data_IF_524658067699
#
_entry.id   IF_524658067699
#
_cell.length_a   1.000
_cell.length_b   1.000
_cell.length_c   1.000
_cell.angle_alpha   90.00
_cell.angle_beta   90.00
_cell.angle_gamma   90.00
#
_symmetry.space_group_name_H-M   'P 1'
#
loop_
_entity.id
_entity.type
_entity.pdbx_description
1 polymer ?
#
# COMPACT_ATOMS: atom_id res chain seq x y z
N UNK A 1 24.81 -5.66 -39.69
CA UNK A 1 24.03 -6.36 -38.96
C UNK A 1 22.52 -5.52 -39.16
N UNK A 2 21.35 -6.56 -39.80
CA UNK A 2 20.36 -5.54 -39.96
C UNK A 2 20.03 -4.85 -38.90
N UNK A 3 19.67 -3.89 -38.54
CA UNK A 3 18.46 -3.24 -37.85
C UNK A 3 17.43 -3.65 -37.56
N UNK A 4 16.75 -4.07 -36.17
CA UNK A 4 15.72 -4.00 -35.28
C UNK A 4 15.02 -3.18 -35.64
N UNK A 5 13.61 -3.16 -35.25
CA UNK A 5 12.02 -2.27 -35.65
C UNK A 5 11.59 -2.76 -33.96
N UNK A 6 11.58 -2.26 -33.07
CA UNK A 6 11.24 -2.34 -31.81
C UNK A 6 9.44 -1.76 -31.67
N UNK A 7 8.43 -2.40 -32.27
CA UNK A 7 6.61 -1.80 -31.84
C UNK A 7 6.31 -2.27 -30.29
N UNK A 8 5.66 -1.11 -29.85
CA UNK A 8 5.13 -1.33 -28.85
C UNK A 8 3.27 -1.10 -29.17
N UNK A 9 2.42 -2.03 -28.68
CA UNK A 9 1.23 -1.49 -29.12
C UNK A 9 0.45 -2.27 -28.04
N UNK A 10 -0.52 -1.21 -27.60
CA UNK A 10 -1.72 -1.37 -26.51
C UNK A 10 -3.14 -2.06 -26.84
N UNK A 11 -3.46 -2.51 -26.53
CA UNK A 11 -4.72 -3.58 -27.08
C UNK A 11 -5.21 -3.53 -25.95
N UNK A 12 -6.63 -2.41 -26.01
CA UNK A 12 -7.59 -2.06 -24.69
C UNK A 12 -8.74 -2.98 -24.10
N UNK A 13 -8.76 -3.94 -25.50
CA UNK A 13 -10.09 -4.93 -25.26
C UNK A 13 -9.63 -6.13 -25.49
N UNK A 14 -10.51 -7.55 -24.76
CA UNK A 14 -9.94 -8.61 -25.07
C UNK A 14 -11.78 -9.29 -24.90
N UNK A 15 -12.48 -9.82 -25.94
CA UNK A 15 -13.38 -10.94 -25.43
C UNK A 15 -12.76 -12.43 -25.25
N UNK A 16 -12.20 -12.46 -26.27
CA UNK A 16 -11.19 -14.08 -26.32
C UNK A 16 -10.03 -13.79 -26.35
N UNK A 17 -9.66 -13.92 -25.13
CA UNK A 17 -8.12 -13.71 -24.82
C UNK A 17 -7.33 -14.90 -25.77
N UNK A 18 -7.80 -15.77 -25.46
CA UNK A 18 -7.54 -17.32 -26.03
C UNK A 18 -7.19 -17.24 -27.74
N UNK A 19 -8.26 -16.92 -27.81
CA UNK A 19 -8.31 -16.69 -29.79
C UNK A 19 -7.44 -15.96 -30.21
N UNK A 20 -7.37 -14.66 -29.53
CA UNK A 20 -6.87 -13.61 -29.97
C UNK A 20 -5.30 -14.03 -30.01
N UNK A 21 -4.69 -14.84 -29.08
CA UNK A 21 -3.51 -15.17 -28.84
C UNK A 21 -3.09 -15.95 -29.23
N UNK A 22 -3.77 -16.86 -30.24
CA UNK A 22 -3.91 -18.06 -31.41
C UNK A 22 -3.68 -17.40 -32.27
N UNK A 23 -4.70 -16.58 -32.80
CA UNK A 23 -4.44 -15.99 -34.42
C UNK A 23 -3.63 -14.69 -34.10
N UNK A 24 -2.86 -14.30 -33.17
CA UNK A 24 -1.87 -13.25 -33.38
C UNK A 24 -0.16 -14.38 -33.25
N UNK A 25 -0.25 -15.87 -32.52
CA UNK A 25 0.53 -16.57 -32.57
C UNK A 25 0.64 -17.10 -34.33
N UNK A 26 -0.48 -17.02 -34.63
CA UNK A 26 -0.08 -17.35 -36.53
C UNK A 26 0.15 -16.57 -37.52
N UNK A 27 -0.50 -15.28 -36.92
CA UNK A 27 0.25 -13.77 -37.67
C UNK A 27 1.68 -13.95 -37.65
N UNK A 28 1.93 -13.66 -36.30
CA UNK A 28 3.54 -13.98 -35.79
C UNK A 28 4.37 -14.47 -36.70
N UNK A 29 3.85 -15.99 -37.31
CA UNK A 29 4.59 -17.25 -37.66
C UNK A 29 4.60 -17.34 -39.21
N UNK A 30 3.47 -16.30 -39.71
CA UNK A 30 3.51 -16.12 -40.94
C UNK A 30 3.87 -15.18 -41.53
N UNK A 31 4.59 -13.87 -40.65
CA UNK A 31 5.52 -12.82 -40.78
C UNK A 31 6.87 -13.32 -40.83
N UNK A 32 7.08 -14.60 -39.90
CA UNK A 32 8.18 -15.12 -39.62
C UNK A 32 9.09 -14.10 -38.66
N UNK A 33 7.95 -13.44 -37.26
CA UNK A 33 8.48 -12.72 -36.57
C UNK A 33 9.01 -13.36 -35.47
N UNK A 34 10.09 -14.14 -34.94
CA UNK A 34 10.47 -14.66 -33.98
C UNK A 34 10.46 -14.35 -32.60
N UNK A 35 10.42 -12.60 -32.71
CA UNK A 35 10.69 -12.36 -31.21
C UNK A 35 9.32 -11.28 -30.74
N UNK A 36 8.56 -11.50 -30.12
CA UNK A 36 7.78 -11.27 -29.69
C UNK A 36 7.38 -11.32 -27.79
N UNK A 37 6.32 -10.47 -27.19
CA UNK A 37 5.91 -10.30 -26.13
C UNK A 37 4.66 -10.11 -25.95
N UNK A 38 3.41 -10.63 -25.48
CA UNK A 38 2.44 -10.41 -24.88
C UNK A 38 2.33 -9.98 -23.51
N UNK A 39 2.24 -8.84 -23.11
CA UNK A 39 2.11 -8.33 -21.50
C UNK A 39 1.22 -7.96 -20.74
N UNK A 40 0.75 -9.18 -19.86
CA UNK A 40 -0.41 -8.85 -19.35
C UNK A 40 -0.74 -8.36 -18.06
N UNK A 41 -1.07 -6.77 -17.65
CA UNK A 41 -1.10 -6.27 -16.43
C UNK A 41 -2.31 -5.91 -16.09
N UNK A 42 -3.17 -7.68 -15.68
CA UNK A 42 -4.63 -7.55 -14.94
C UNK A 42 -5.14 -8.13 -16.07
N UNK A 43 -6.70 -7.70 -16.01
CA UNK A 43 -7.73 -7.60 -16.64
C UNK A 43 -7.54 -5.90 -18.09
N UNK A 44 -7.27 -4.85 -17.55
CA UNK A 44 -7.30 -3.51 -17.86
C UNK A 44 -6.00 -2.83 -18.73
N UNK A 45 -4.88 -3.62 -19.15
CA UNK A 45 -3.81 -3.14 -19.59
C UNK A 45 -3.27 -4.18 -20.27
N UNK A 46 -3.03 -4.08 -21.67
CA UNK A 46 -2.60 -5.93 -22.75
C UNK A 46 -1.13 -4.90 -23.35
N UNK A 47 0.02 -5.31 -23.28
CA UNK A 47 1.01 -4.48 -24.60
C UNK A 47 1.43 -5.74 -25.17
N UNK A 48 1.41 -5.66 -26.63
CA UNK A 48 2.40 -6.40 -27.47
C UNK A 48 3.33 -5.36 -27.46
N UNK A 49 4.36 -6.25 -27.40
CA UNK A 49 5.91 -5.38 -27.86
C UNK A 49 6.50 -6.93 -28.91
N UNK A 50 7.08 -6.23 -29.68
CA UNK A 50 7.62 -7.33 -31.02
C UNK A 50 9.16 -6.49 -31.80
N UNK A 51 9.83 -7.08 -31.91
CA UNK A 51 10.98 -6.95 -32.03
C UNK A 51 11.51 -7.72 -33.73
N UNK A 52 11.33 -6.56 -34.87
CA UNK A 52 11.03 -8.04 -36.30
C UNK A 52 12.14 -6.55 -36.98
N UNK A 53 11.84 -7.03 -38.29
CA UNK A 53 12.23 -6.01 -39.57
C UNK A 53 11.24 -4.99 -39.47
N UNK A 54 11.35 -3.79 -40.28
CA UNK A 54 10.73 -2.44 -40.97
C UNK A 54 9.48 -3.01 -41.76
N UNK A 55 9.78 -4.36 -42.65
CA UNK A 55 8.80 -4.83 -43.40
C UNK A 55 7.58 -5.77 -42.41
N UNK A 56 8.30 -6.16 -41.83
CA UNK A 56 7.64 -7.46 -40.96
C UNK A 56 6.84 -6.60 -40.19
N UNK A 57 7.40 -5.28 -39.82
CA UNK A 57 6.45 -4.36 -38.41
C UNK A 57 5.53 -3.85 -39.10
N UNK A 58 5.81 -3.30 -40.43
CA UNK A 58 4.68 -2.68 -41.19
C UNK A 58 3.43 -3.61 -41.74
N UNK A 59 4.14 -4.47 -41.92
CA UNK A 59 2.89 -5.70 -42.45
C UNK A 59 2.20 -6.47 -41.29
N UNK A 60 2.53 -6.20 -40.36
CA UNK A 60 2.06 -6.66 -38.95
C UNK A 60 0.78 -5.64 -38.36
N UNK A 61 0.92 -4.00 -38.86
CA UNK A 61 -0.04 -3.14 -38.58
C UNK A 61 -0.86 -3.07 -39.96
N UNK A 62 -0.66 -3.90 -41.17
CA UNK A 62 -1.45 -3.94 -42.11
C UNK A 62 -2.58 -5.10 -41.65
N UNK A 63 -2.01 -6.08 -41.15
CA UNK A 63 -2.69 -7.34 -40.74
C UNK A 63 -3.78 -6.62 -39.64
N UNK A 64 -3.10 -6.14 -38.96
CA UNK A 64 -3.88 -5.42 -37.78
C UNK A 64 -4.92 -4.33 -38.51
N UNK A 65 -5.36 -4.33 -39.85
CA UNK A 65 -6.45 -3.06 -40.27
C UNK A 65 -7.43 -4.06 -40.98
N UNK A 66 -6.47 -5.21 -41.84
CA UNK A 66 -7.33 -5.88 -42.44
C UNK A 66 -7.64 -7.36 -42.21
N UNK A 67 -7.77 -7.65 -41.68
CA UNK A 67 -7.56 -8.71 -40.54
C UNK A 67 -8.56 -9.06 -39.53
N UNK A 68 -9.56 -10.13 -39.34
CA UNK A 68 -9.87 -10.34 -37.78
C UNK A 68 -9.17 -10.66 -37.04
N UNK A 69 -9.24 -10.26 -35.84
CA UNK A 69 -8.32 -10.94 -34.58
C UNK A 69 -9.04 -11.24 -33.34
N UNK A 70 -9.81 -10.32 -32.55
CA UNK A 70 -10.76 -10.41 -31.58
C UNK A 70 -11.85 -11.30 -31.77
N UNK A 71 -12.88 -11.46 -31.07
CA UNK A 71 -14.17 -11.77 -30.88
C UNK A 71 -15.06 -11.04 -30.75
N UNK A 72 -16.26 -10.59 -31.64
CA UNK A 72 -17.29 -9.73 -31.44
C UNK A 72 -18.38 -10.31 -30.40
N UNK A 73 -19.31 -9.71 -30.05
CA UNK A 73 -20.80 -9.97 -28.69
C UNK A 73 -21.32 -11.49 -29.29
N UNK A 74 -21.28 -11.28 -30.85
CA UNK A 74 -21.62 -12.95 -31.12
C UNK A 74 -21.20 -14.68 -31.33
N UNK A 75 -19.74 -14.12 -31.23
CA UNK A 75 -18.45 -15.00 -31.30
C UNK A 75 -17.92 -14.97 -32.80
N UNK A 76 -18.23 -14.32 -33.29
CA UNK A 76 -17.65 -14.46 -35.10
C UNK A 76 -16.88 -13.55 -34.90
N UNK A 77 -15.38 -13.51 -35.43
CA UNK A 77 -14.43 -12.87 -35.16
C UNK A 77 -14.44 -11.62 -36.21
N UNK A 78 -13.82 -10.79 -35.80
CA UNK A 78 -13.83 -8.97 -35.93
C UNK A 78 -12.29 -8.62 -36.04
N UNK A 79 -12.25 -7.52 -37.20
CA UNK A 79 -11.05 -6.48 -37.17
C UNK A 79 -10.89 -5.59 -35.58
N UNK A 80 -9.98 -5.87 -34.85
CA UNK A 80 -9.67 -5.17 -33.61
C UNK A 80 -9.43 -3.98 -34.02
N UNK A 81 -10.44 -2.84 -33.41
CA UNK A 81 -10.42 -1.48 -33.33
C UNK A 81 -10.13 -0.66 -32.35
N UNK A 82 -9.05 -1.39 -31.22
CA UNK A 82 -9.02 -0.61 -29.84
C UNK A 82 -7.56 -0.96 -29.60
N UNK A 83 -6.88 -0.91 -30.86
CA UNK A 83 -5.16 -0.89 -30.40
C UNK A 83 -4.44 0.54 -30.37
N UNK A 84 -3.79 1.23 -29.79
CA UNK A 84 -3.06 2.27 -29.79
C UNK A 84 -1.40 1.77 -30.23
N UNK A 85 -1.03 2.34 -31.10
CA UNK A 85 0.75 2.04 -31.44
C UNK A 85 1.45 3.35 -30.67
N UNK A 86 1.76 2.99 -29.22
CA UNK A 86 2.40 3.45 -28.43
C UNK A 86 4.17 4.04 -29.33
N UNK A 87 4.34 3.12 -29.52
CA UNK A 87 6.09 3.62 -30.40
C UNK A 87 6.47 3.01 -31.24
N UNK A 88 7.74 3.21 -32.03
CA UNK A 88 8.36 2.48 -32.29
C UNK A 88 9.82 3.03 -32.55
N UNK A 89 10.77 1.73 -32.76
CA UNK A 89 12.44 2.25 -32.83
C UNK A 89 13.30 1.40 -32.97
N UNK A 90 14.11 2.28 -34.13
CA UNK A 90 15.11 1.14 -34.66
C UNK A 90 16.46 0.96 -33.70
N UNK A 91 16.63 -0.08 -33.72
CA UNK A 91 17.52 -0.57 -32.62
C UNK A 91 18.61 -1.85 -33.16
N UNK A 92 19.87 -1.89 -33.07
CA UNK A 92 20.91 -2.52 -33.31
C UNK A 92 20.94 -4.39 -33.02
N UNK A 93 19.94 -4.42 -32.11
CA UNK A 93 20.01 -5.88 -31.49
C UNK A 93 19.06 -5.53 -30.07
N UNK A 94 18.38 -6.78 -30.32
CA UNK A 94 16.89 -7.01 -28.85
C UNK A 94 17.30 -7.65 -28.64
N UNK A 95 17.22 -8.22 -27.59
CA UNK A 95 17.49 -9.09 -26.10
C UNK A 95 16.41 -10.24 -26.51
N UNK A 96 15.28 -9.77 -26.37
CA UNK A 96 13.94 -10.41 -26.99
C UNK A 96 14.10 -11.91 -27.46
N UNK A 97 14.21 -13.10 -27.17
CA UNK A 97 13.87 -14.41 -28.05
C UNK A 97 12.75 -14.60 -28.19
N UNK A 98 12.06 -15.79 -29.24
CA UNK A 98 10.63 -16.11 -28.93
C UNK A 98 9.20 -15.38 -28.89
N UNK A 99 8.77 -16.16 -28.67
CA UNK A 99 6.89 -15.60 -28.71
C UNK A 99 6.23 -15.90 -27.12
N UNK A 100 6.19 -15.01 -26.14
CA UNK A 100 5.79 -15.38 -24.95
C UNK A 100 5.26 -14.76 -24.48
N UNK A 101 3.98 -15.22 -23.29
CA UNK A 101 3.47 -13.79 -22.71
C UNK A 101 4.18 -14.03 -21.16
N UNK A 102 3.89 -12.44 -20.36
CA UNK A 102 4.53 -12.13 -18.92
C UNK A 102 3.84 -11.15 -18.55
N UNK A 103 3.77 -11.36 -17.02
CA UNK A 103 3.22 -10.17 -16.49
C UNK A 103 4.02 -9.24 -15.53
N UNK A 104 5.61 -8.83 -16.12
CA UNK A 104 6.29 -7.84 -15.52
C UNK A 104 6.70 -6.86 -16.63
N UNK A 105 6.26 -5.66 -16.62
CA UNK A 105 6.23 -4.32 -17.18
C UNK A 105 7.96 -4.16 -17.22
N UNK A 106 8.88 -4.37 -15.94
CA UNK A 106 9.98 -3.73 -15.50
C UNK A 106 11.01 -4.22 -16.75
N UNK A 107 10.97 -5.74 -17.13
CA UNK A 107 11.57 -6.09 -18.27
C UNK A 107 11.79 -5.02 -19.66
N UNK A 108 10.97 -4.57 -20.44
CA UNK A 108 10.72 -4.17 -21.47
C UNK A 108 11.86 -2.77 -21.80
N UNK A 109 11.81 -1.57 -20.38
CA UNK A 109 13.02 -0.90 -20.35
C UNK A 109 14.04 -1.09 -20.40
N UNK A 110 14.14 -2.06 -18.83
CA UNK A 110 15.80 -2.36 -18.67
C UNK A 110 16.17 -3.31 -18.97
N UNK A 111 15.93 -4.60 -20.38
CA UNK A 111 16.10 -5.43 -21.15
C UNK A 111 16.22 -5.07 -22.43
N UNK A 112 15.10 -4.73 -22.95
CA UNK A 112 14.68 -5.24 -24.30
C UNK A 112 14.51 -2.82 -25.02
N UNK A 113 14.69 -2.60 -24.01
CA UNK A 113 15.20 -1.01 -24.31
C UNK A 113 13.82 -0.14 -25.19
N UNK A 114 12.84 -0.85 -24.71
CA UNK A 114 11.76 0.23 -24.78
C UNK A 114 11.94 1.61 -23.66
N UNK A 115 11.26 2.50 -25.06
CA UNK A 115 11.47 3.64 -23.87
C UNK A 115 10.33 3.81 -22.64
N UNK A 116 10.92 4.73 -21.74
CA UNK A 116 9.95 4.77 -20.32
C UNK A 116 8.76 5.26 -20.76
N UNK A 117 8.48 6.63 -21.85
CA UNK A 117 7.50 7.24 -21.89
C UNK A 117 6.27 6.40 -22.47
N UNK A 118 6.79 5.03 -23.29
CA UNK A 118 5.83 4.42 -24.09
C UNK A 118 5.21 3.59 -22.74
N UNK A 119 5.72 3.40 -21.77
CA UNK A 119 5.11 2.28 -20.76
C UNK A 119 4.24 3.52 -20.20
N UNK A 120 4.45 4.64 -19.84
CA UNK A 120 3.82 6.19 -19.33
C UNK A 120 2.70 6.27 -20.00
N UNK A 121 2.94 6.39 -21.23
CA UNK A 121 1.16 6.60 -22.31
C UNK A 121 0.74 5.29 -21.68
N UNK A 122 0.83 4.10 -21.82
CA UNK A 122 0.60 2.50 -21.66
C UNK A 122 -0.50 3.08 -20.18
N UNK A 123 0.10 3.31 -19.21
CA UNK A 123 -0.40 3.90 -17.93
C UNK A 123 -1.20 4.86 -17.88
N UNK A 124 -1.06 5.78 -18.84
CA UNK A 124 -2.06 7.44 -18.71
C UNK A 124 -3.64 7.21 -19.59
N UNK A 125 -3.62 6.37 -19.40
CA UNK A 125 -5.56 5.97 -20.36
C UNK A 125 -6.35 6.32 -18.92
N UNK A 126 -7.34 7.08 -19.02
CA UNK A 126 -8.31 7.47 -17.79
C UNK A 126 -8.89 6.65 -16.97
N UNK A 127 -8.68 5.47 -17.66
CA UNK A 127 -9.39 4.17 -16.21
C UNK A 127 -7.98 3.79 -15.42
N UNK A 128 -6.78 3.88 -16.35
CA UNK A 128 -5.70 3.58 -15.57
C UNK A 128 -4.89 4.66 -14.60
N UNK A 129 -5.13 5.63 -14.62
CA UNK A 129 -4.96 7.17 -14.16
C UNK A 129 -6.38 7.24 -12.83
N UNK A 130 -7.64 7.17 -13.21
CA UNK A 130 -8.51 6.72 -11.79
C UNK A 130 -8.04 5.79 -10.99
N UNK A 131 -7.89 4.59 -11.57
CA UNK A 131 -7.46 3.91 -10.89
C UNK A 131 -6.11 3.52 -9.95
N UNK A 132 -5.25 4.16 -10.89
CA UNK A 132 -3.91 5.04 -9.84
C UNK A 132 -4.02 5.72 -8.59
N UNK A 133 -5.02 6.88 -9.14
CA UNK A 133 -5.40 7.60 -8.59
C UNK A 133 -5.76 7.23 -7.32
N UNK A 134 -6.97 6.43 -7.22
CA UNK A 134 -7.75 5.51 -6.45
C UNK A 134 -6.65 4.86 -5.32
N UNK A 135 -6.12 4.04 -6.01
CA UNK A 135 -4.79 3.18 -5.30
C UNK A 135 -3.64 4.21 -4.36
N UNK A 136 -3.74 5.56 -4.65
CA UNK A 136 -2.88 6.54 -4.27
C UNK A 136 -3.70 7.09 -2.90
N UNK A 137 -4.95 7.56 -3.10
CA UNK A 137 -5.86 7.54 -2.57
C UNK A 137 -6.22 6.99 -1.13
N UNK A 138 -6.08 5.66 -1.42
CA UNK A 138 -6.17 4.50 -0.46
C UNK A 138 -5.40 4.65 -0.11
N UNK A 139 -4.35 4.83 -0.28
CA UNK A 139 -2.96 4.54 0.72
C UNK A 139 -2.87 6.05 1.53
N UNK A 140 -2.95 6.70 1.15
CA UNK A 140 -3.07 7.96 1.88
C UNK A 140 -3.80 7.86 2.70
N UNK A 141 -5.15 7.86 2.84
CA UNK A 141 -6.17 7.88 3.85
C UNK A 141 -5.76 6.38 5.10
N UNK A 142 -5.34 5.49 4.36
CA UNK A 142 -4.72 4.51 5.39
C UNK A 142 -3.63 4.68 6.17
N UNK A 143 -2.67 5.87 5.64
CA UNK A 143 -1.58 6.75 6.44
C UNK A 143 -2.55 7.68 7.45
N UNK A 144 -3.61 8.54 6.92
CA UNK A 144 -4.17 9.65 7.67
C UNK A 144 -4.88 9.06 8.90
N UNK A 145 -5.71 7.87 8.53
CA UNK A 145 -6.31 7.20 9.78
C UNK A 145 -5.20 6.75 10.64
N UNK A 146 -3.88 5.75 10.78
CA UNK A 146 -3.15 5.88 11.32
C UNK A 146 -2.53 7.15 12.02
N UNK A 147 -2.80 8.24 11.61
CA UNK A 147 -2.36 9.39 12.02
C UNK A 147 -3.25 9.84 12.83
N UNK A 148 -4.57 10.01 12.33
CA UNK A 148 -4.98 10.12 13.56
C UNK A 148 -5.66 9.24 14.90
N UNK A 149 -5.51 7.93 14.75
CA UNK A 149 -5.64 6.95 15.63
C UNK A 149 -4.58 6.87 16.69
N UNK A 150 -3.39 8.08 16.09
CA UNK A 150 -2.31 8.02 17.46
C UNK A 150 -2.29 9.70 17.76
N UNK A 151 -2.93 10.48 17.18
CA UNK A 151 -3.42 11.59 17.56
C UNK A 151 -4.48 11.57 18.99
N UNK A 152 -5.43 11.09 18.29
CA UNK A 152 -6.49 10.59 19.26
C UNK A 152 -5.99 9.67 20.46
N UNK A 153 -4.91 8.92 20.43
CA UNK A 153 -4.34 8.08 21.26
C UNK A 153 -3.61 9.43 22.29
N UNK A 154 -2.60 10.07 21.72
CA UNK A 154 -2.22 10.90 22.58
C UNK A 154 -3.30 11.88 23.56
N UNK A 155 -3.85 12.63 22.53
CA UNK A 155 -5.07 13.53 23.19
C UNK A 155 -6.07 12.75 24.23
N UNK A 156 -6.16 11.51 23.94
CA UNK A 156 -6.86 10.97 25.28
C UNK A 156 -6.02 10.55 26.69
N UNK A 157 -4.65 10.69 26.29
CA UNK A 157 -3.72 10.16 27.25
C UNK A 157 -3.64 11.99 28.30
N UNK A 158 -3.56 12.57 27.30
CA UNK A 158 -3.48 14.07 28.14
C UNK A 158 -4.63 14.55 28.78
N UNK A 159 -6.36 14.26 28.39
CA UNK A 159 -7.76 14.21 28.29
C UNK A 159 -7.54 13.43 29.70
N UNK A 160 -6.89 11.88 30.17
CA UNK A 160 -6.55 11.06 31.14
C UNK A 160 -5.58 11.58 32.50
N UNK A 161 -4.70 12.29 31.80
CA UNK A 161 -4.05 13.00 32.85
C UNK A 161 -4.52 14.31 33.69
N UNK A 162 -4.86 15.13 32.81
CA UNK A 162 -5.77 16.28 33.50
C UNK A 162 -7.05 15.70 34.09
N UNK A 163 -7.89 14.82 33.82
CA UNK A 163 -8.60 14.48 34.64
C UNK A 163 -8.41 13.93 36.21
N UNK A 164 -7.33 13.37 36.04
CA UNK A 164 -6.39 12.90 37.43
C UNK A 164 -6.01 13.91 38.28
N UNK A 165 -5.17 14.71 37.28
CA UNK A 165 -4.70 16.16 38.08
C UNK A 165 -5.64 16.90 38.65
N UNK A 166 -7.06 16.82 38.29
CA UNK A 166 -8.28 17.63 38.84
C UNK A 166 -8.87 16.86 39.69
N UNK A 167 -8.85 15.57 39.43
CA UNK A 167 -9.44 14.56 40.94
C UNK A 167 -8.39 14.39 42.12
N UNK A 168 -7.22 15.00 41.58
CA UNK A 168 -6.19 14.70 42.60
C UNK A 168 -6.05 16.00 43.42
N UNK A 169 -6.41 17.26 42.70
CA UNK A 169 -6.56 18.79 43.23
C UNK A 169 -7.80 18.92 44.34
N UNK A 170 -9.55 18.40 43.76
CA UNK A 170 -10.08 18.26 44.12
C UNK A 170 -9.91 17.80 45.51
N UNK A 171 -9.60 16.47 45.97
CA UNK A 171 -9.65 15.43 46.77
C UNK A 171 -8.69 15.80 48.12
N UNK A 172 -8.02 17.07 47.69
CA UNK A 172 -6.69 17.86 48.44
C UNK A 172 -7.48 18.71 48.33
N UNK A 173 -8.78 19.55 48.24
CA UNK A 173 -9.39 20.31 48.68
C UNK A 173 -10.04 19.90 50.04
N UNK A 174 -10.98 18.83 50.13
CA UNK A 174 -11.45 18.04 50.27
C UNK A 174 -10.90 17.73 51.56
N UNK A 175 -9.64 16.88 51.48
CA UNK A 175 -8.77 16.78 52.62
C UNK A 175 -8.39 17.47 53.52
N UNK A 176 -8.19 18.84 53.07
CA UNK A 176 -8.04 20.44 53.87
C UNK A 176 -9.56 20.79 54.88
N UNK A 177 -10.57 20.62 54.31
CA UNK A 177 -11.67 20.85 54.79
C UNK A 177 -12.27 20.31 56.05
N UNK A 178 -11.79 18.89 55.81
CA UNK A 178 -11.62 17.82 56.74
C UNK A 178 -10.57 18.42 58.13
N UNK A 179 -9.69 18.53 57.87
CA UNK A 179 -8.48 19.20 58.62
C UNK A 179 -9.17 20.14 59.67
N UNK A 180 -10.13 20.78 59.17
CA UNK A 180 -10.51 22.04 59.85
C UNK A 180 -12.10 22.34 60.88
N UNK A 181 -13.13 20.36 60.21
CA UNK A 181 -14.28 20.76 61.59
C UNK A 181 -14.09 19.50 62.01
N UNK A 182 -12.96 19.90 63.01
CA UNK A 182 -12.65 18.94 64.37
C UNK A 182 -12.72 19.40 65.83
N UNK A 183 -13.63 19.70 66.35
CA UNK A 183 -13.82 19.66 67.88
C UNK A 183 -15.30 19.87 68.35
N UNK A 184 -15.79 18.86 69.51
CA UNK A 184 -16.80 19.06 70.03
C UNK A 184 -18.19 17.99 69.16
N UNK A 185 -19.29 16.86 69.23
CA UNK A 185 -19.14 16.25 70.87
C UNK A 185 -20.22 15.54 71.44
N UNK A 186 -20.05 14.46 72.08
CA UNK A 186 -21.39 13.58 72.28
C UNK A 186 -22.19 12.92 71.61
N UNK A 187 -22.16 11.76 71.74
CA UNK A 187 -23.06 11.08 72.46
C UNK A 187 -24.44 10.49 72.58
N UNK A 188 -25.06 9.86 72.14
CA UNK A 188 -26.12 8.75 72.80
C UNK A 188 -25.85 7.47 71.77
N UNK A 189 -26.56 6.16 72.20
CA UNK A 189 -26.16 5.16 71.70
C UNK A 189 -27.62 4.54 72.29
N UNK A 190 -28.54 3.64 71.49
CA UNK A 190 -29.37 2.36 71.46
C UNK A 190 -28.93 1.12 71.06
N UNK A 191 -29.40 0.32 71.21
CA UNK A 191 -29.33 -1.19 70.76
C UNK A 191 -30.75 -1.41 71.01
N UNK A 192 -31.27 -2.49 69.63
CA UNK A 192 -32.15 -3.31 69.58
C UNK A 192 -31.84 -4.01 68.27
N UNK A 193 -31.64 -5.90 68.75
CA UNK A 193 -32.12 -6.76 68.14
C UNK A 193 -32.17 -6.77 66.66
N UNK A 194 -31.47 -7.68 66.06
CA UNK A 194 -31.78 -8.96 65.65
C UNK A 194 -33.04 -9.66 65.04
N UNK A 195 -32.78 -10.23 63.95
CA UNK A 195 -33.62 -10.61 62.57
C UNK A 195 -33.60 -11.71 61.71
N UNK A 196 -33.44 -12.88 61.95
CA UNK A 196 -32.89 -14.12 61.27
C UNK A 196 -34.35 -14.61 60.21
N UNK A 197 -33.57 -15.32 58.93
CA UNK A 197 -34.42 -15.86 57.98
C UNK A 197 -35.59 -14.95 57.39
N UNK A 198 -35.58 -15.33 56.11
CA UNK A 198 -34.74 -16.77 55.16
C UNK A 198 -35.62 -16.58 53.41
N UNK A 199 -35.23 -17.38 52.57
CA UNK A 199 -35.60 -18.01 51.43
C UNK A 199 -37.10 -17.27 50.67
N UNK A 200 -36.65 -17.13 49.36
CA UNK A 200 -37.48 -17.31 48.37
C UNK A 200 -36.43 -17.08 46.88
N UNK A 201 -35.73 -17.75 46.22
CA UNK A 201 -36.55 -18.86 45.15
C UNK A 201 -37.32 -18.15 43.90
N UNK A 202 -36.57 -17.68 42.94
CA UNK A 202 -36.88 -17.74 41.29
C UNK A 202 -35.84 -17.10 40.71
N UNK A 203 -34.79 -17.16 39.60
CA UNK A 203 -34.31 -18.43 38.83
C UNK A 203 -35.85 -18.48 37.35
N UNK A 204 -35.47 -17.84 36.58
CA UNK A 204 -35.53 -17.85 34.83
C UNK A 204 -34.01 -17.89 34.61
N UNK A 205 -33.28 -18.67 33.96
CA UNK A 205 -32.49 -18.79 32.93
C UNK A 205 -33.07 -18.96 31.44
N UNK A 206 -32.33 -18.60 30.69
CA UNK A 206 -32.61 -18.71 28.85
C UNK A 206 -31.32 -19.36 28.38
N UNK A 207 -30.14 -20.16 28.65
CA UNK A 207 -29.83 -20.88 27.64
C UNK A 207 -30.48 -21.67 26.88
N UNK A 208 -29.78 -22.09 25.74
CA UNK A 208 -29.93 -23.05 24.77
C UNK A 208 -30.22 -22.42 23.29
N UNK A 209 -29.89 -22.54 22.31
CA UNK A 209 -28.11 -22.70 22.04
C UNK A 209 -28.18 -23.87 21.15
N UNK A 210 -27.19 -23.93 20.19
CA UNK A 210 -26.77 -25.18 19.84
C UNK A 210 -27.38 -25.68 18.53
N UNK A 211 -26.82 -26.14 17.60
CA UNK A 211 -26.28 -26.73 16.40
C UNK A 211 -25.11 -26.26 15.07
N UNK A 212 -24.25 -26.51 15.15
CA UNK A 212 -23.63 -27.55 14.01
C UNK A 212 -23.45 -28.74 14.04
N UNK A 213 -23.53 -29.55 12.70
CA UNK A 213 -22.69 -30.98 12.82
C UNK A 213 -21.40 -30.72 11.81
N UNK A 214 -20.72 -31.92 11.77
CA UNK A 214 -19.06 -31.91 11.30
C UNK A 214 -19.15 -32.94 10.57
N UNK A 215 -18.18 -32.42 9.48
CA UNK A 215 -17.54 -33.55 8.68
C UNK A 215 -18.29 -34.66 7.90
N UNK A 216 -18.08 -35.74 7.35
CA UNK A 216 -16.61 -36.30 7.01
C UNK A 216 -16.81 -37.05 5.72
N UNK A 217 -15.95 -37.75 4.54
CA UNK A 217 -14.59 -38.32 4.42
C UNK A 217 -13.91 -38.19 2.72
N UNK A 218 -13.16 -39.01 2.77
CA UNK A 218 -12.76 -39.46 2.23
C UNK A 218 -12.24 -39.00 0.43
N UNK A 219 -11.23 -39.42 -0.31
CA UNK A 219 -9.66 -39.76 0.35
C UNK A 219 -8.61 -40.12 -1.00
N UNK A 220 -7.56 -40.16 -0.80
CA UNK A 220 -6.52 -41.08 -1.16
C UNK A 220 -4.84 -40.31 -0.90
N UNK A 221 -3.78 -40.84 -0.43
CA UNK A 221 -3.40 -41.95 -0.48
C UNK A 221 -2.60 -42.19 -1.84
N UNK A 222 -1.03 -41.91 -2.06
CA UNK A 222 0.08 -42.01 -1.20
C UNK A 222 1.48 -41.37 -2.23
N UNK A 223 2.56 -41.27 -2.30
CA UNK A 223 3.61 -42.51 -1.50
C UNK A 223 5.19 -41.81 -0.84
N UNK A 224 6.04 -42.14 -0.45
CA UNK A 224 7.35 -41.69 0.02
C UNK A 224 8.37 -42.79 -0.56
N UNK A 225 9.43 -42.46 -1.07
CA UNK A 225 10.82 -42.74 -1.57
C UNK A 225 11.85 -41.96 -1.04
N UNK A 226 12.57 -42.20 -0.55
CA UNK A 226 14.23 -41.95 -0.06
C UNK A 226 15.33 -42.90 -0.71
N UNK A 227 15.75 -42.18 -1.19
CA UNK A 227 17.09 -42.05 -2.11
C UNK A 227 18.15 -41.60 -1.75
N UNK A 228 19.68 -41.90 -1.79
CA UNK A 228 20.68 -41.06 -0.90
C UNK A 228 22.49 -41.46 -1.67
N UNK A 229 23.23 -40.96 -1.29
CA UNK A 229 24.51 -41.05 -1.42
C UNK A 229 25.24 -40.62 -2.39
N UNK A 230 25.37 -39.03 -2.61
CA UNK A 230 26.80 -38.83 -2.51
C UNK A 230 27.70 -37.79 -3.61
N UNK A 231 28.27 -37.23 -2.97
CA UNK A 231 29.95 -36.52 -3.37
C UNK A 231 29.99 -35.40 -4.55
N UNK A 232 30.33 -34.51 -4.20
CA UNK A 232 31.84 -33.73 -4.64
C UNK A 232 31.60 -33.08 -6.24
N UNK A 233 31.42 -31.84 -6.25
CA UNK A 233 32.29 -30.82 -7.02
C UNK A 233 32.74 -29.85 -6.20
N UNK A 234 33.71 -28.94 -6.51
CA UNK A 234 33.62 -27.46 -5.57
C UNK A 234 34.02 -26.15 -6.34
N UNK A 235 34.73 -25.13 -5.53
CA UNK A 235 35.11 -23.77 -6.66
C UNK A 235 34.00 -22.69 -6.66
N UNK A 236 33.69 -21.64 -6.52
CA UNK A 236 33.37 -20.36 -6.73
C UNK A 236 32.82 -18.89 -6.16
N UNK A 237 33.97 -18.21 -5.94
CA UNK A 237 33.88 -16.76 -5.14
C UNK A 237 32.65 -15.92 -5.17
N UNK A 238 32.25 -14.96 -4.23
CA UNK A 238 31.22 -14.16 -4.03
C UNK A 238 31.09 -13.56 -3.51
N UNK A 239 32.69 -12.41 -2.58
CA UNK A 239 32.19 -11.42 -1.38
C UNK A 239 31.67 -10.37 -2.70
N UNK A 240 30.47 -9.38 -1.49
CA UNK A 240 29.99 -8.34 -2.01
C UNK A 240 28.56 -7.92 -1.50
N UNK A 241 27.95 -8.23 -0.87
CA UNK A 241 26.49 -7.74 -0.41
C UNK A 241 26.91 -7.22 0.61
N UNK A 242 27.29 -7.05 2.04
CA UNK A 242 27.04 -6.67 3.46
C UNK A 242 27.25 -4.80 3.84
N UNK A 243 27.78 -4.57 2.73
CA UNK A 243 28.57 -3.27 2.42
C UNK A 243 27.39 -2.05 2.15
N UNK A 244 26.44 -2.29 1.19
CA UNK A 244 25.50 -2.02 0.61
C UNK A 244 24.30 -1.77 1.27
N UNK A 245 23.63 -2.47 2.54
CA UNK A 245 22.69 -2.59 3.26
C UNK A 245 23.18 -1.26 4.87
N UNK A 246 24.17 -1.82 4.90
CA UNK A 246 25.09 -0.25 5.74
C UNK A 246 25.07 1.19 5.86
N UNK A 247 24.95 1.23 4.07
CA UNK A 247 24.80 2.99 3.79
C UNK A 247 23.47 3.13 3.83
N UNK A 248 22.78 2.51 3.41
CA UNK A 248 21.07 2.82 3.40
C UNK A 248 20.98 2.77 4.86
N UNK A 249 21.32 2.32 5.87
CA UNK A 249 20.92 2.33 7.46
C UNK A 249 21.46 4.04 7.82
N UNK A 250 22.51 3.99 7.31
CA UNK A 250 23.13 5.33 8.26
C UNK A 250 22.88 6.30 7.21
N UNK A 251 22.19 6.43 6.07
CA UNK A 251 21.05 7.54 5.62
C UNK A 251 20.43 8.21 5.81
N UNK A 252 19.65 6.66 6.45
CA UNK A 252 17.86 6.71 7.23
C UNK A 252 18.95 7.15 8.64
N UNK A 253 19.75 7.32 9.27
CA UNK A 253 19.85 7.96 10.38
C UNK A 253 20.26 9.29 10.26
N UNK A 254 21.08 9.61 9.55
CA UNK A 254 21.36 11.20 9.31
C UNK A 254 19.87 11.90 8.58
N UNK A 255 18.64 11.40 7.94
CA UNK A 255 17.43 11.87 7.53
C UNK A 255 16.42 12.24 9.00
N UNK A 256 16.85 11.37 9.73
CA UNK A 256 15.77 11.05 10.43
C UNK A 256 16.54 12.63 11.97
N UNK A 257 18.00 12.73 12.03
CA UNK A 257 18.33 13.77 13.01
C UNK A 257 18.30 15.12 12.32
N UNK A 258 18.10 15.66 10.98
CA UNK A 258 18.27 16.39 10.10
C UNK A 258 16.82 16.85 10.38
N UNK A 259 15.66 16.05 10.14
CA UNK A 259 14.15 16.22 10.64
C UNK A 259 14.18 16.64 11.81
N UNK A 260 14.65 16.44 13.00
CA UNK A 260 14.72 16.52 14.31
C UNK A 260 15.26 17.88 14.91
N UNK A 261 16.25 18.59 14.21
CA UNK A 261 16.44 19.84 14.00
C UNK A 261 15.73 20.48 13.71
N UNK A 262 15.32 20.76 12.66
CA UNK A 262 14.44 21.33 11.87
C UNK A 262 13.33 21.77 12.84
N UNK A 263 12.72 20.47 13.76
CA UNK A 263 11.44 20.93 13.99
C UNK A 263 11.74 21.35 15.29
N UNK A 264 13.09 21.18 16.07
CA UNK A 264 13.52 22.38 17.52
C UNK A 264 13.70 23.71 16.76
N UNK A 265 13.88 23.85 15.73
CA UNK A 265 14.36 25.16 15.16
C UNK A 265 13.00 25.97 14.90
N UNK A 266 11.72 25.41 14.50
CA UNK A 266 10.66 25.96 14.68
C UNK A 266 10.00 25.74 15.98
N UNK A 267 10.54 24.84 16.69
CA UNK A 267 9.99 25.42 18.11
C UNK A 267 10.42 26.64 19.12
N UNK A 268 11.61 27.11 18.74
CA UNK A 268 12.38 27.99 19.25
C UNK A 268 11.81 29.12 18.30
N UNK A 269 11.99 29.42 17.13
CA UNK A 269 11.49 30.14 16.32
C UNK A 269 9.63 31.40 17.13
N UNK A 270 9.06 29.69 16.73
CA UNK A 270 7.79 30.29 17.94
C UNK A 270 7.96 30.38 19.28
N UNK A 271 8.95 30.23 20.20
CA UNK A 271 9.51 30.64 21.19
C UNK A 271 9.50 32.25 20.98
N UNK A 272 10.67 32.70 20.50
CA UNK A 272 11.19 33.49 20.28
C UNK A 272 9.93 34.80 19.61
N UNK A 273 9.02 34.68 18.78
CA UNK A 273 7.72 35.20 18.41
C UNK A 273 7.03 35.33 19.65
N UNK A 274 6.57 34.61 20.42
CA UNK A 274 5.58 34.54 21.39
C UNK A 274 6.43 35.74 22.26
N UNK A 275 7.35 35.47 22.44
CA UNK A 275 8.27 36.43 23.72
C UNK A 275 8.14 37.84 22.90
N UNK A 276 8.75 38.39 22.05
CA UNK A 276 8.73 39.27 21.34
C UNK A 276 7.00 39.80 21.54
N UNK A 277 6.02 39.15 21.17
CA UNK A 277 4.77 39.40 21.43
C UNK A 277 4.45 40.26 22.94
N UNK A 278 5.04 39.39 23.61
CA UNK A 278 4.79 40.14 25.17
C UNK A 278 5.45 41.36 25.77
N UNK A 279 6.63 41.49 25.13
CA UNK A 279 7.93 42.80 24.97
C UNK A 279 7.41 43.86 24.46
N UNK A 280 6.37 43.52 22.82
CA UNK A 280 5.89 44.74 22.32
C UNK A 280 4.55 45.52 23.49
N UNK A 281 4.05 44.39 23.82
CA UNK A 281 3.34 44.90 24.78
C UNK A 281 3.34 45.60 25.98
N UNK A 282 4.54 45.66 26.37
CA UNK A 282 4.83 45.87 28.04
C UNK A 282 5.14 47.65 27.26
N UNK A 283 5.61 47.19 26.44
CA UNK A 283 6.37 49.25 26.46
C UNK A 283 5.42 50.21 25.91
N UNK A 284 4.51 49.18 24.97
CA UNK A 284 2.75 49.82 24.62
C UNK A 284 1.97 50.92 25.99
N UNK A 285 2.36 50.29 26.96
CA UNK A 285 1.36 50.83 28.26
C UNK A 285 2.21 51.11 29.55
N UNK A 286 3.55 52.44 29.74
CA UNK A 286 3.90 52.84 30.76
C UNK A 286 3.47 53.42 31.86
N UNK A 287 1.94 53.75 31.45
CA UNK A 287 1.07 54.49 32.56
C UNK A 287 0.45 53.61 33.83
N UNK A 288 0.98 52.69 34.22
CA UNK A 288 0.17 51.88 35.48
C UNK A 288 0.94 51.35 36.85
N UNK A 289 1.80 51.60 36.78
CA UNK A 289 3.13 51.30 37.91
C UNK A 289 3.38 52.43 38.85
N UNK A 290 3.04 53.18 39.14
CA UNK A 290 3.20 54.08 40.14
C UNK A 290 1.20 54.13 41.01
N UNK A 291 0.78 53.40 41.86
CA UNK A 291 0.39 53.62 43.41
C UNK A 291 0.23 52.23 44.08
N UNK A 292 1.12 52.34 44.78
CA UNK A 292 1.28 51.98 46.30
C UNK A 292 2.21 52.60 46.86
#
# INVERSE_FOLDING_TARGET
MSDVVLLLVRIDHFQDRAKYVSVLREWLKELQVVNGRLISMGTDVQLLFVAASETQTWQLLEFYRDRDIDTNRRGELCVDKFIDVLGSKKVKSCSCKGFAEMNVLKVLVQEWQAEQEWLDTALATARTKAFLEWKEAAKAARKDRRKRERQEKEDAREVKRAKREQEELEGRVEEKEAEVGGDVGQDEAIQTEEGCKQQATRAVSKQRGIQQPLKKALGQKKEKVKGSVHKKAEVGRGVGQDASIQVEKDSKRQAAVAALKQHEAQKQSKKAFRQKKQDDRTEANPGKAALI
#
